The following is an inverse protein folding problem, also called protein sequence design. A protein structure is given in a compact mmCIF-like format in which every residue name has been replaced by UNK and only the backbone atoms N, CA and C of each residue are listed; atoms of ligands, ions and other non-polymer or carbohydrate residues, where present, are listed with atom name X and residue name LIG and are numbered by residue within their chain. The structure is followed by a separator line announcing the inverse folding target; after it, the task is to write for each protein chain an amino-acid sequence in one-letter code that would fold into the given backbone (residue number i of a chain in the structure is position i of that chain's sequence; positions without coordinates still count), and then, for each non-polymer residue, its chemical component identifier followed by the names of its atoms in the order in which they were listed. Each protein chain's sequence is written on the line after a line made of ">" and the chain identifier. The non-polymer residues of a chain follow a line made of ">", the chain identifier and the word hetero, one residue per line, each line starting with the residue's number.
data_IF_471805355722
#
_entry.id   IF_471805355722
#
_cell.length_a   1.000
_cell.length_b   1.000
_cell.length_c   1.000
_cell.angle_alpha   90.00
_cell.angle_beta   90.00
_cell.angle_gamma   90.00
#
_symmetry.space_group_name_H-M   'P 1'
#
loop_
_entity.id
_entity.type
_entity.pdbx_description
1 polymer ?
#
# COMPACT_ATOMS: atom_id res chain seq x y z
N UNK A 1 -0.33 -19.88 -0.65
CA UNK A 1 -0.09 -18.45 -1.43
C UNK A 1 -1.30 -17.84 -2.15
N UNK A 2 -1.14 -19.16 -3.27
CA UNK A 2 -1.99 -19.20 -4.18
C UNK A 2 -3.64 -18.81 -3.90
N UNK A 3 -3.84 -19.57 -2.95
CA UNK A 3 -5.49 -19.46 -2.39
C UNK A 3 -5.74 -18.35 -1.96
N UNK A 4 -4.60 -17.64 -1.13
CA UNK A 4 -5.33 -16.38 -0.78
C UNK A 4 -5.27 -15.03 -1.56
N UNK A 5 -4.35 -15.37 -2.56
CA UNK A 5 -4.47 -14.28 -4.12
C UNK A 5 -5.49 -14.40 -4.45
N UNK A 6 -6.23 -15.69 -5.04
CA UNK A 6 -8.26 -16.30 -5.86
C UNK A 6 -9.07 -15.78 -4.21
N UNK A 7 -8.70 -16.18 -2.72
CA UNK A 7 -9.84 -15.49 -1.86
C UNK A 7 -9.77 -13.82 -2.43
N UNK A 8 -8.78 -13.32 -1.89
CA UNK A 8 -8.81 -11.96 -2.55
C UNK A 8 -9.49 -11.24 -3.88
N UNK A 9 -9.00 -12.19 -5.21
CA UNK A 9 -9.59 -11.82 -6.26
C UNK A 9 -10.90 -11.68 -6.54
N UNK A 10 -12.02 -12.97 -5.38
CA UNK A 10 -13.09 -13.33 -5.59
C UNK A 10 -13.75 -11.96 -4.61
N UNK A 11 -13.88 -11.02 -3.94
CA UNK A 11 -14.10 -9.68 -3.43
C UNK A 11 -14.80 -9.03 -4.49
N UNK A 12 -15.48 -8.47 -4.12
CA UNK A 12 -16.98 -7.96 -5.46
C UNK A 12 -16.35 -6.20 -5.09
N UNK A 13 -16.65 -5.73 -3.62
CA UNK A 13 -16.54 -4.58 -3.43
C UNK A 13 -15.83 -3.76 -2.30
N UNK A 14 -15.56 -2.93 -2.11
CA UNK A 14 -14.75 -2.23 -0.97
C UNK A 14 -15.32 -2.65 0.17
N UNK A 15 -16.45 -3.12 0.23
CA UNK A 15 -17.10 -3.50 1.74
C UNK A 15 -16.50 -5.09 2.20
N UNK A 16 -16.59 -5.84 1.46
CA UNK A 16 -16.04 -7.30 1.23
C UNK A 16 -14.62 -7.06 1.60
N UNK A 17 -13.50 -6.31 0.86
CA UNK A 17 -12.19 -5.84 1.22
C UNK A 17 -12.09 -5.86 2.23
N UNK A 18 -13.01 -4.69 2.90
CA UNK A 18 -12.50 -4.34 4.58
C UNK A 18 -12.78 -5.53 5.39
N UNK A 19 -14.06 -5.89 5.16
CA UNK A 19 -14.38 -7.38 6.04
C UNK A 19 -13.38 -8.49 6.38
N UNK A 20 -13.06 -8.55 4.62
CA UNK A 20 -12.00 -9.91 5.00
C UNK A 20 -10.23 -9.86 5.68
N UNK A 21 -9.77 -8.52 4.97
CA UNK A 21 -8.99 -7.80 5.72
C UNK A 21 -8.85 -8.01 7.42
N UNK A 22 -10.04 -7.79 7.65
CA UNK A 22 -10.39 -7.00 9.20
C UNK A 22 -10.26 -8.52 9.73
N UNK A 23 -10.58 -9.54 9.72
CA UNK A 23 -10.59 -10.71 9.67
C UNK A 23 -9.20 -11.66 9.19
N UNK A 24 -8.72 -11.09 8.44
CA UNK A 24 -7.32 -11.93 7.89
C UNK A 24 -6.35 -11.15 8.77
N UNK A 25 -5.96 -10.10 9.38
CA UNK A 25 -4.97 -8.87 9.30
C UNK A 25 -5.27 -8.83 10.72
N UNK A 26 -4.40 -8.27 11.08
CA UNK A 26 -4.58 -7.43 12.86
C UNK A 26 -4.55 -6.23 12.28
N UNK A 27 -4.74 -5.67 13.47
CA UNK A 27 -4.77 -4.12 13.23
C UNK A 27 -3.47 -3.11 12.96
N UNK A 28 -2.55 -3.92 13.32
CA UNK A 28 -0.84 -3.55 12.96
C UNK A 28 -1.00 -3.44 11.54
N UNK A 29 -1.10 -4.65 11.63
CA UNK A 29 -1.05 -5.07 9.90
C UNK A 29 -1.23 -4.31 8.93
N UNK A 30 -2.56 -4.06 9.09
CA UNK A 30 -3.57 -3.04 8.41
C UNK A 30 -2.94 -1.70 8.47
N UNK A 31 -2.44 -1.22 9.59
CA UNK A 31 -2.20 0.28 9.47
C UNK A 31 -0.66 0.33 9.31
N UNK A 32 0.10 -0.78 8.90
CA UNK A 32 1.28 -0.80 8.18
C UNK A 32 1.22 -0.79 6.86
N UNK A 33 0.40 -1.90 6.55
CA UNK A 33 0.06 -1.54 4.67
C UNK A 33 -1.04 -0.75 4.52
N UNK A 34 -1.61 0.75 5.20
CA UNK A 34 -1.86 1.56 5.26
C UNK A 34 -0.88 2.45 4.48
N UNK A 35 0.02 2.66 5.25
CA UNK A 35 1.17 3.82 5.64
C UNK A 35 1.84 3.89 4.54
N UNK A 36 2.68 2.29 4.21
CA UNK A 36 3.06 1.95 2.90
C UNK A 36 2.61 2.48 1.72
N UNK A 37 0.84 2.05 1.57
CA UNK A 37 0.42 2.82 0.65
C UNK A 37 0.42 4.23 0.22
N UNK A 38 0.10 4.87 1.67
CA UNK A 38 0.00 6.49 1.63
C UNK A 38 1.37 6.78 1.12
N UNK A 39 2.29 6.16 1.70
CA UNK A 39 3.97 6.56 0.81
C UNK A 39 3.79 6.16 -0.12
N UNK A 40 3.61 5.57 -0.79
CA UNK A 40 3.63 5.35 -2.35
C UNK A 40 2.57 6.26 -3.45
N UNK A 41 1.35 6.94 -2.95
CA UNK A 41 1.13 7.72 -3.47
C UNK A 41 1.43 9.17 -3.66
N UNK A 42 2.25 9.75 -2.24
CA UNK A 42 2.67 10.56 -1.91
C UNK A 42 4.26 10.73 -2.96
N UNK A 43 4.87 9.74 -2.99
CA UNK A 43 6.05 9.18 -3.98
C UNK A 43 5.64 9.82 -5.60
N UNK A 44 4.67 8.99 -5.54
CA UNK A 44 3.96 9.55 -7.10
C UNK A 44 3.92 11.14 -7.43
N UNK A 45 3.45 11.49 -6.70
CA UNK A 45 2.95 13.14 -6.19
C UNK A 45 4.41 13.47 -6.87
N UNK A 46 5.70 13.35 -6.44
CA UNK A 46 6.56 13.90 -6.38
C UNK A 46 7.38 15.10 -5.30
N UNK A 47 6.64 14.34 -3.69
CA UNK A 47 7.10 15.07 -2.89
C UNK A 47 8.42 14.68 -2.31
N UNK A 48 9.38 15.43 -1.51
CA UNK A 48 10.34 15.18 -1.00
C UNK A 48 10.48 13.81 -0.07
N UNK A 49 11.38 13.09 0.29
CA UNK A 49 10.94 12.28 0.87
C UNK A 49 11.02 12.52 2.13
N UNK A 50 11.60 13.43 3.20
CA UNK A 50 11.36 14.11 4.07
C UNK A 50 9.89 14.47 4.49
N UNK A 51 9.41 15.12 3.72
CA UNK A 51 8.11 15.53 3.97
C UNK A 51 7.08 14.84 3.82
N UNK A 52 7.82 13.54 3.30
CA UNK A 52 6.69 12.29 2.77
C UNK A 52 6.79 11.82 4.52
N UNK A 53 7.61 11.85 5.40
CA UNK A 53 8.27 10.84 6.67
C UNK A 53 7.12 11.82 7.56
N UNK A 54 7.12 13.29 7.49
CA UNK A 54 6.60 14.14 8.08
C UNK A 54 5.45 13.83 8.06
N UNK A 55 4.29 14.00 7.41
CA UNK A 55 2.81 13.84 6.78
C UNK A 55 2.85 12.73 7.21
N UNK A 56 3.17 11.50 6.95
CA UNK A 56 2.87 9.82 6.98
C UNK A 56 3.00 9.79 8.25
N UNK A 57 4.19 10.25 8.81
CA UNK A 57 4.56 9.29 10.33
C UNK A 57 5.53 8.14 10.30
N UNK A 58 5.94 7.71 8.89
CA UNK A 58 6.53 6.85 8.58
C UNK A 58 8.11 7.25 8.65
N UNK A 59 9.29 6.32 9.47
CA UNK A 59 10.33 6.79 9.18
C UNK A 59 10.84 7.00 7.71
N UNK A 60 12.16 8.39 7.56
CA UNK A 60 12.71 7.97 6.52
C UNK A 60 12.79 6.35 5.78
N UNK A 61 13.50 5.80 6.59
CA UNK A 61 13.79 4.44 6.55
C UNK A 61 12.79 3.66 5.70
N UNK A 62 11.20 4.03 5.84
CA UNK A 62 10.11 2.91 5.65
C UNK A 62 9.88 3.75 3.87
N UNK A 63 10.28 5.23 4.48
CA UNK A 63 9.87 5.95 2.60
C UNK A 63 10.93 5.51 1.48
N UNK A 64 12.14 5.35 1.93
CA UNK A 64 13.08 4.87 0.86
C UNK A 64 12.76 3.31 0.74
N UNK A 65 12.62 2.14 1.68
CA UNK A 65 12.01 1.31 1.39
C UNK A 65 10.68 0.95 0.37
N UNK A 66 9.90 1.89 0.30
CA UNK A 66 8.44 1.53 -0.43
C UNK A 66 8.89 2.52 -1.92
N UNK A 67 9.55 3.34 -1.91
CA UNK A 67 10.40 4.18 -2.99
C UNK A 67 11.23 2.89 -3.92
N UNK A 68 11.86 1.89 -3.08
CA UNK A 68 12.86 1.07 -3.64
C UNK A 68 11.64 0.06 -4.32
N UNK A 69 10.52 -0.53 -3.71
CA UNK A 69 9.87 -1.93 -4.35
C UNK A 69 9.32 -1.54 -5.16
N UNK A 70 8.51 0.38 -5.26
CA UNK A 70 7.85 1.29 -6.33
C UNK A 70 8.58 0.79 -7.52
N UNK A 71 10.33 1.22 -7.12
CA UNK A 71 10.69 0.87 -8.48
C UNK A 71 11.45 -0.20 -9.41
N UNK A 72 11.89 -0.75 -8.10
CA UNK A 72 12.39 -2.65 -8.64
C UNK A 72 11.62 -3.86 -7.90
N UNK A 73 10.38 -3.69 -7.57
CA UNK A 73 9.93 -4.55 -7.11
C UNK A 73 8.89 -5.19 -8.09
N UNK A 74 7.96 -5.90 -7.67
CA UNK A 74 7.07 -6.94 -9.60
C UNK A 74 5.89 -6.02 -9.61
N UNK A 75 6.32 -4.89 -10.11
CA UNK A 75 4.86 -3.96 -10.13
C UNK A 75 3.73 -3.81 -9.64
N UNK A 76 3.60 -4.17 -8.73
CA UNK A 76 1.94 -4.16 -7.69
C UNK A 76 1.89 -2.30 -7.50
N UNK A 77 2.57 -2.09 -6.51
CA UNK A 77 2.07 -0.39 -6.69
C UNK A 77 2.03 0.42 -7.63
N UNK A 78 3.01 0.00 -8.78
CA UNK A 78 2.67 0.69 -10.23
C UNK A 78 1.11 0.49 -11.06
N UNK A 79 0.54 -0.62 -10.71
CA UNK A 79 -0.14 -1.00 -11.20
C UNK A 79 -1.85 -0.61 -10.56
N UNK A 80 -1.30 -0.89 -9.03
CA UNK A 80 -2.99 0.02 -8.26
C UNK A 80 -2.74 1.11 -8.13
N UNK A 81 -1.81 2.19 -8.58
CA UNK A 81 -1.58 3.62 -8.47
C UNK A 81 -2.15 4.03 -9.58
N UNK A 82 -1.71 3.34 -10.93
CA UNK A 82 -2.29 3.24 -11.92
C UNK A 82 -3.58 3.18 -12.42
N UNK A 83 -4.32 2.11 -11.29
CA UNK A 83 -5.47 1.71 -11.24
C UNK A 83 -6.86 2.68 -10.66
N UNK A 84 -5.65 3.17 -9.69
CA UNK A 84 -6.67 4.15 -8.99
C UNK A 84 -6.59 5.80 -8.88
N UNK A 85 -5.36 6.00 -9.94
CA UNK A 85 -5.61 7.58 -10.76
C UNK A 85 -7.13 8.05 -11.12
N UNK A 86 -7.34 8.29 -10.92
CA UNK A 86 -9.08 8.98 -11.81
C UNK A 86 -8.39 10.49 -12.51
#
# INVERSE_FOLDING_TARGET
>A
MRELFEAILALESRADVERSFRDLCTLSELEAMAHRWEVARLLEQGLPYLEIAERTGASTTTVTRVAHWLRHGEGGYRLALDRTAS
#
